data_IF_050409969635
#
_entry.id   IF_050409969635
#
_cell.length_a   1.000
_cell.length_b   1.000
_cell.length_c   1.000
_cell.angle_alpha   90.00
_cell.angle_beta   90.00
_cell.angle_gamma   90.00
#
_symmetry.space_group_name_H-M   'P 1'
#
loop_
_entity.id
_entity.type
_entity.pdbx_description
1 polymer ?
#
# COMPACT_ATOMS: atom_id res chain seq x y z
N UNK A 1 -6.91 28.93 6.38
CA UNK A 1 -5.78 27.30 6.90
C UNK A 1 -5.95 26.34 7.61
N UNK A 2 -7.00 26.01 8.54
CA UNK A 2 -6.63 25.17 9.40
C UNK A 2 -7.30 23.93 8.54
N UNK A 3 -8.21 23.71 7.69
CA UNK A 3 -8.62 23.18 6.94
C UNK A 3 -7.77 22.56 5.47
N UNK A 4 -6.80 23.18 5.41
CA UNK A 4 -5.26 22.79 4.95
C UNK A 4 -4.84 21.93 5.70
N UNK A 5 -4.54 22.35 7.07
CA UNK A 5 -3.47 21.72 7.83
C UNK A 5 -4.47 20.28 8.14
N UNK A 6 -5.86 20.36 8.31
CA UNK A 6 -6.17 19.36 8.94
C UNK A 6 -6.20 18.17 7.92
N UNK A 7 -6.55 18.52 6.21
CA UNK A 7 -6.08 17.58 5.27
C UNK A 7 -4.86 17.35 5.38
N UNK A 8 -3.85 17.70 5.38
CA UNK A 8 -2.27 16.62 5.14
C UNK A 8 -1.90 16.25 6.39
N UNK A 9 -2.36 16.61 7.77
CA UNK A 9 -2.59 15.87 8.95
C UNK A 9 -3.19 14.40 9.03
N UNK A 10 -4.31 14.43 8.92
CA UNK A 10 -4.91 13.54 8.09
C UNK A 10 -4.57 12.52 7.07
N UNK A 11 -3.99 12.92 5.93
CA UNK A 11 -3.30 12.04 4.82
C UNK A 11 -2.07 11.34 5.82
N UNK A 12 -1.56 12.40 6.16
CA UNK A 12 -0.13 12.18 7.16
C UNK A 12 -0.71 10.75 8.33
N UNK A 13 -1.03 10.77 8.90
CA UNK A 13 -1.41 9.90 9.99
C UNK A 13 -2.12 8.69 9.23
N UNK A 14 -3.03 8.62 7.91
CA UNK A 14 -3.16 7.44 7.41
C UNK A 14 -2.08 6.77 6.86
N UNK A 15 -1.01 7.25 5.46
CA UNK A 15 0.19 6.87 4.75
C UNK A 15 1.01 6.37 5.55
N UNK A 16 1.68 6.80 7.01
CA UNK A 16 2.94 7.07 7.79
C UNK A 16 2.04 6.51 9.34
N UNK A 17 0.80 6.35 10.02
CA UNK A 17 0.97 6.42 11.53
C UNK A 17 0.10 5.32 11.45
N UNK A 18 -0.71 4.47 10.41
CA UNK A 18 -1.82 3.49 10.61
C UNK A 18 -1.38 2.32 10.46
N UNK A 19 -1.19 2.18 8.46
CA UNK A 19 -0.66 1.05 8.41
C UNK A 19 0.82 1.15 6.89
N UNK A 20 2.26 1.70 7.36
CA UNK A 20 3.02 1.52 6.90
C UNK A 20 3.59 0.61 5.45
N UNK A 21 3.03 -0.47 5.56
CA UNK A 21 3.09 -1.74 4.48
C UNK A 21 1.93 -1.07 3.45
N UNK A 22 0.97 -0.99 4.05
CA UNK A 22 -0.13 -0.87 2.65
C UNK A 22 0.31 0.30 1.43
N UNK A 23 0.90 1.23 2.11
CA UNK A 23 1.45 2.95 1.80
C UNK A 23 2.32 2.17 0.92
N UNK A 24 3.65 1.95 1.55
CA UNK A 24 4.61 0.85 0.31
C UNK A 24 4.49 0.13 -0.52
N UNK A 25 3.45 -0.54 -0.76
CA UNK A 25 3.37 -1.44 -1.64
C UNK A 25 2.24 -0.97 -2.28
N UNK A 26 1.33 0.03 -2.29
CA UNK A 26 0.80 1.44 -3.41
C UNK A 26 2.29 1.71 -4.16
N UNK A 27 3.02 1.82 -3.57
CA UNK A 27 3.74 3.13 -4.30
C UNK A 27 4.91 2.22 -5.35
N UNK A 28 5.16 0.88 -4.92
CA UNK A 28 5.95 -0.17 -5.59
C UNK A 28 4.84 -0.70 -6.94
N UNK A 29 3.36 -0.75 -7.12
CA UNK A 29 2.55 -1.38 -7.79
C UNK A 29 2.50 -0.07 -8.29
N UNK A 30 2.13 1.18 -8.21
CA UNK A 30 2.43 2.68 -8.78
C UNK A 30 3.91 2.67 -9.99
N UNK A 31 4.91 2.07 -9.51
CA UNK A 31 5.86 2.58 -10.05
C UNK A 31 6.24 1.40 -11.13
N UNK A 32 5.51 0.22 -10.63
CA UNK A 32 5.48 -0.75 -12.20
C UNK A 32 4.55 -0.73 -12.91
N UNK A 33 3.34 0.15 -12.35
CA UNK A 33 2.24 0.28 -13.40
C UNK A 33 3.53 1.65 -14.81
N UNK A 34 3.75 2.20 -13.96
CA UNK A 34 4.37 3.75 -14.58
C UNK A 34 5.51 3.12 -15.72
N UNK A 35 6.05 1.98 -15.23
CA UNK A 35 7.19 1.77 -15.87
C UNK A 35 6.42 0.58 -17.21
N UNK A 36 5.32 -0.33 -16.79
CA UNK A 36 5.11 -0.88 -17.61
C UNK A 36 4.08 -0.14 -18.94
N UNK A 37 3.37 0.97 -18.65
CA UNK A 37 3.34 1.76 -19.71
C UNK A 37 4.46 2.54 -20.22
N UNK A 38 5.26 2.66 -19.76
CA UNK A 38 6.32 3.39 -20.76
C UNK A 38 6.85 2.39 -21.83
N UNK A 39 7.20 1.45 -20.85
CA UNK A 39 8.01 0.11 -22.09
C UNK A 39 7.11 -0.59 -22.68
N UNK A 40 5.87 -0.59 -23.18
CA UNK A 40 5.22 -1.48 -24.08
C UNK A 40 4.86 -2.88 -23.61
N UNK A 41 5.18 -2.63 -22.03
CA UNK A 41 4.73 -4.40 -21.56
C UNK A 41 3.29 -4.20 -21.38
N UNK A 42 2.83 -5.59 -21.69
CA UNK A 42 1.32 -5.99 -21.25
C UNK A 42 0.84 -4.99 -20.03
N UNK A 43 0.29 -4.45 -19.63
CA UNK A 43 -0.23 -4.30 -19.01
C UNK A 43 -1.29 -5.19 -17.93
N UNK A 44 -1.64 -5.94 -18.41
CA UNK A 44 -2.56 -7.02 -17.95
C UNK A 44 -2.46 -7.49 -16.82
N UNK A 45 -1.40 -7.63 -16.18
CA UNK A 45 -1.20 -8.39 -15.36
C UNK A 45 -0.90 -7.84 -14.26
N UNK A 46 -1.24 -5.96 -14.14
CA UNK A 46 -1.35 -5.20 -13.60
C UNK A 46 -2.84 -5.28 -12.07
N UNK A 47 -3.60 -5.83 -12.26
CA UNK A 47 -4.38 -6.44 -11.29
C UNK A 47 -4.01 -7.67 -10.71
N UNK A 48 -3.39 -8.81 -11.13
CA UNK A 48 -2.71 -9.56 -10.41
C UNK A 48 -1.84 -9.30 -9.55
N UNK A 49 -0.76 -8.59 -9.87
CA UNK A 49 0.17 -7.44 -9.00
C UNK A 49 -0.87 -7.21 -7.46
N UNK A 50 -1.59 -6.23 -8.00
CA UNK A 50 -2.45 -5.43 -6.93
C UNK A 50 -2.94 -6.45 -6.08
N UNK A 51 -3.63 -7.49 -6.41
CA UNK A 51 -4.06 -8.82 -5.33
C UNK A 51 -3.13 -9.35 -4.98
N UNK A 52 -1.64 -9.78 -5.35
CA UNK A 52 -0.95 -10.36 -4.72
C UNK A 52 -0.24 -9.53 -3.42
N UNK A 53 0.03 -7.98 -3.77
CA UNK A 53 0.52 -7.37 -3.13
C UNK A 53 -0.52 -7.17 -1.80
N UNK A 54 -1.96 -7.07 -1.85
CA UNK A 54 -2.99 -6.91 -1.11
C UNK A 54 -2.41 -8.40 -0.29
N UNK A 55 -2.91 -9.50 -0.53
CA UNK A 55 -2.96 -10.50 -0.03
C UNK A 55 -1.67 -10.65 0.66
N UNK A 56 -0.44 -10.52 0.31
CA UNK A 56 0.94 -10.47 1.24
C UNK A 56 0.78 -9.33 2.13
N UNK A 57 0.15 -8.55 1.99
CA UNK A 57 0.21 -7.27 3.58
C UNK A 57 -0.72 -7.44 4.05
N UNK A 58 -1.88 -8.11 3.79
CA UNK A 58 -3.06 -8.59 4.93
C UNK A 58 -2.45 -9.44 5.79
N UNK A 59 -2.03 -10.53 4.53
CA UNK A 59 -1.73 -11.82 5.50
C UNK A 59 0.00 -11.71 6.42
N UNK A 60 1.03 -10.63 6.34
CA UNK A 60 1.43 -10.40 7.05
C UNK A 60 0.98 -9.56 8.47
N UNK A 61 0.02 -8.51 8.31
CA UNK A 61 -0.43 -7.94 9.51
C UNK A 61 -1.27 -9.10 10.17
N UNK A 62 -1.95 -9.93 9.64
CA UNK A 62 -3.04 -10.64 10.40
C UNK A 62 -1.73 -11.82 11.28
N UNK A 63 -0.58 -12.40 10.69
CA UNK A 63 0.00 -13.09 11.74
C UNK A 63 1.24 -12.76 12.44
N UNK A 64 1.06 -11.24 11.96
CA UNK A 64 1.86 -10.68 13.36
C UNK A 64 1.04 -10.06 14.44
N UNK A 65 -0.52 -10.20 14.12
CA UNK A 65 -1.46 -9.84 15.70
C UNK A 65 -1.80 -10.75 15.86
N UNK A 66 -1.89 -11.86 15.38
CA UNK A 66 -1.89 -12.95 16.03
C UNK A 66 -1.06 -13.38 17.18
N UNK A 67 0.58 -13.38 16.51
CA UNK A 67 1.52 -13.63 17.15
C UNK A 67 1.46 -12.37 18.75
N UNK A 68 1.37 -11.14 18.28
CA UNK A 68 1.18 -10.53 19.39
C UNK A 68 0.30 -10.98 20.69
N UNK A 69 -0.96 -11.41 20.18
CA UNK A 69 -1.99 -12.41 20.81
C UNK A 69 -1.82 -13.10 21.97
N UNK A 70 -0.68 -14.20 21.46
CA UNK A 70 -0.16 -14.63 22.10
C UNK A 70 0.87 -15.06 23.21
N UNK A 71 1.43 -13.46 23.20
CA UNK A 71 2.27 -13.13 23.99
C UNK A 71 1.84 -11.95 25.92
#
# INVERSE_FOLDING_TARGET
MKYVKAFFMFWFDFLIGDTPEIFVGALIVLGVAAVAAKSSISTELLPALVIVTLVLSVGWAVTRSVLKTKR
#
